data_IF_071703440128
#
_entry.id   IF_071703440128
#
_cell.length_a   1.000
_cell.length_b   1.000
_cell.length_c   1.000
_cell.angle_alpha   90.00
_cell.angle_beta   90.00
_cell.angle_gamma   90.00
#
_symmetry.space_group_name_H-M   'P 1'
#
loop_
_entity.id
_entity.type
_entity.pdbx_description
1 polymer ?
#
# COMPACT_ATOMS: atom_id res chain seq x y z
N UNK A 1 -21.71 1.42 17.71
CA UNK A 1 -20.59 2.04 16.50
C UNK A 1 -19.22 1.98 17.00
N UNK A 2 -18.72 0.37 16.36
CA UNK A 2 -16.94 0.28 17.00
C UNK A 2 -16.39 1.02 16.29
N UNK A 3 -15.36 1.96 16.27
CA UNK A 3 -14.26 2.45 15.66
C UNK A 3 -12.86 1.67 15.78
N UNK A 4 -12.14 1.44 15.08
CA UNK A 4 -10.96 1.27 15.57
C UNK A 4 -9.90 2.09 14.74
N UNK A 5 -8.69 2.63 14.93
CA UNK A 5 -7.81 3.43 14.34
C UNK A 5 -6.09 2.75 14.81
N UNK A 6 -5.71 2.54 14.01
CA UNK A 6 -4.03 2.03 13.87
C UNK A 6 -3.56 2.96 12.78
N UNK A 7 -2.05 2.75 13.47
CA UNK A 7 -1.11 3.39 12.03
C UNK A 7 0.29 1.97 11.99
N UNK A 8 0.27 2.17 11.08
CA UNK A 8 1.13 1.23 10.53
C UNK A 8 2.39 2.19 9.95
N UNK A 9 3.73 2.32 10.50
CA UNK A 9 4.93 2.39 10.29
C UNK A 9 5.76 1.35 9.57
N UNK A 10 6.40 1.87 8.29
CA UNK A 10 7.69 1.12 7.87
C UNK A 10 8.88 2.01 7.12
N UNK A 11 9.80 1.73 6.77
CA UNK A 11 11.05 2.10 6.13
C UNK A 11 11.15 1.54 4.53
N UNK A 12 10.89 2.76 3.55
CA UNK A 12 11.13 1.61 2.06
C UNK A 12 11.96 1.86 1.81
N UNK A 13 13.25 1.30 0.62
CA UNK A 13 14.40 1.09 -0.09
C UNK A 13 14.55 1.82 -1.46
N UNK A 14 13.62 2.46 -1.39
CA UNK A 14 13.84 3.62 -2.44
C UNK A 14 12.77 3.83 -3.24
N UNK A 15 12.76 4.40 -4.97
CA UNK A 15 11.73 4.74 -5.22
C UNK A 15 10.83 3.69 -5.59
N UNK A 16 9.74 3.60 -5.88
CA UNK A 16 8.61 2.59 -5.86
C UNK A 16 8.96 1.14 -5.24
N UNK A 17 9.08 1.14 -4.05
CA UNK A 17 8.92 0.21 -3.22
C UNK A 17 7.77 -0.67 -2.69
N UNK A 18 7.47 -1.76 -2.92
CA UNK A 18 6.51 -1.82 -2.54
C UNK A 18 6.09 -3.09 -1.40
N UNK A 19 5.50 -2.42 -0.34
CA UNK A 19 5.59 -2.88 0.61
C UNK A 19 4.24 -4.33 1.26
N UNK A 20 4.27 -5.22 1.51
CA UNK A 20 3.26 -6.03 1.73
C UNK A 20 2.55 -5.70 3.25
N UNK A 21 1.33 -5.35 3.02
CA UNK A 21 0.86 -4.84 4.13
C UNK A 21 -0.38 -5.93 4.88
N UNK A 22 -0.31 -7.24 3.51
CA UNK A 22 -1.85 -7.62 4.03
C UNK A 22 -2.10 -8.61 5.52
N UNK A 23 -0.66 -9.09 6.24
CA UNK A 23 -0.68 -9.32 7.42
C UNK A 23 -0.83 -8.72 8.40
N UNK A 24 -0.41 -7.82 7.93
CA UNK A 24 -0.58 -6.47 9.43
C UNK A 24 -2.18 -5.91 9.55
N UNK A 25 -2.77 -5.73 8.19
CA UNK A 25 -3.79 -5.21 8.50
C UNK A 25 -5.04 -6.38 8.79
N UNK A 26 -4.32 -7.91 8.24
CA UNK A 26 -5.39 -9.06 9.23
C UNK A 26 -5.22 -9.21 10.29
N UNK A 27 -4.32 -8.75 11.23
CA UNK A 27 -4.01 -8.80 12.50
C UNK A 27 -4.77 -7.84 13.19
N UNK A 28 -4.30 -6.42 12.45
CA UNK A 28 -5.69 -5.46 13.03
C UNK A 28 -7.09 -5.85 12.85
N UNK A 29 -7.40 -6.05 12.11
CA UNK A 29 -8.67 -6.68 11.62
C UNK A 29 -9.57 -7.84 13.06
N UNK A 30 -8.68 -8.70 12.93
CA UNK A 30 -8.53 -9.76 14.14
C UNK A 30 -8.78 -9.04 15.61
N UNK A 31 -7.60 -8.23 15.75
CA UNK A 31 -7.86 -7.25 17.50
C UNK A 31 -9.10 -6.68 17.16
N UNK A 32 -9.68 -6.24 16.27
CA UNK A 32 -10.57 -4.53 16.54
C UNK A 32 -11.98 -5.77 16.72
N UNK A 33 -11.91 -6.80 16.87
CA UNK A 33 -13.51 -7.59 17.60
C UNK A 33 -14.59 -7.13 16.46
N UNK A 34 -14.61 -6.25 15.44
CA UNK A 34 -15.60 -5.97 14.59
C UNK A 34 -15.85 -7.34 13.70
N UNK A 35 -17.06 -7.90 13.54
CA UNK A 35 -17.49 -9.09 12.98
C UNK A 35 -18.19 -8.54 11.71
N UNK A 36 -19.11 -7.43 11.34
CA UNK A 36 -18.80 -6.94 10.44
C UNK A 36 -19.08 -5.41 9.98
N UNK A 37 -18.51 -5.03 9.23
CA UNK A 37 -17.85 -3.84 8.62
C UNK A 37 -16.90 -3.51 7.99
N UNK A 38 -16.23 -2.14 7.47
CA UNK A 38 -15.40 -1.92 6.61
C UNK A 38 -13.96 -1.81 7.23
N UNK A 39 -12.86 -1.47 6.22
CA UNK A 39 -11.78 -1.56 6.43
C UNK A 39 -10.89 -0.50 6.12
N UNK A 40 -10.62 0.78 6.27
CA UNK A 40 -10.14 1.92 4.95
C UNK A 40 -8.96 1.71 5.64
N UNK A 41 -8.16 1.07 4.58
CA UNK A 41 -6.29 1.34 5.12
C UNK A 41 -6.07 3.05 3.81
N UNK A 42 -5.54 4.00 4.02
CA UNK A 42 -4.98 4.93 3.80
C UNK A 42 -3.67 5.43 4.51
N UNK A 43 -3.05 5.99 3.14
CA UNK A 43 -1.70 6.68 3.11
C UNK A 43 -1.52 8.09 3.60
N UNK A 44 -1.31 8.94 4.37
CA UNK A 44 -1.58 10.35 4.57
C UNK A 44 -0.22 10.74 3.78
N UNK A 45 -0.29 11.27 2.45
CA UNK A 45 0.68 11.73 2.00
C UNK A 45 0.22 11.79 0.64
N UNK A 46 0.95 12.13 -0.36
CA UNK A 46 0.55 12.54 -2.00
C UNK A 46 1.45 11.43 -2.74
N UNK A 47 2.48 11.26 -2.26
CA UNK A 47 3.56 9.95 -2.90
C UNK A 47 3.65 8.87 -2.45
N UNK A 48 2.58 8.25 -1.73
CA UNK A 48 2.31 7.06 -1.72
C UNK A 48 0.84 6.56 -2.55
N UNK A 49 0.86 5.17 -2.30
CA UNK A 49 -0.28 4.65 -2.60
C UNK A 49 -0.62 3.34 -1.66
N UNK A 50 -2.04 3.35 -1.70
CA UNK A 50 -2.58 1.25 -1.38
C UNK A 50 -3.16 0.98 -2.71
N UNK A 51 -2.76 -0.61 -3.14
CA UNK A 51 -3.29 -1.32 -4.11
C UNK A 51 -3.14 -2.43 -3.34
N UNK A 52 -4.55 -3.26 -4.15
CA UNK A 52 -4.26 -4.75 -4.26
C UNK A 52 -3.88 -5.20 -5.23
N UNK A 53 -3.03 -5.94 -5.14
CA UNK A 53 -2.34 -7.12 -6.47
C UNK A 53 -1.85 -7.98 -5.71
N UNK A 54 -2.06 -9.20 -7.06
CA UNK A 54 -1.41 -10.61 -6.38
C UNK A 54 0.42 -10.44 -5.97
N UNK A 55 0.54 -11.08 -5.16
CA UNK A 55 2.03 -10.50 -4.44
C UNK A 55 2.66 -11.88 -5.23
N UNK A 56 2.89 -11.86 -6.61
CA UNK A 56 3.83 -12.55 -7.34
C UNK A 56 4.82 -11.76 -7.70
N UNK A 57 6.03 -12.18 -7.59
CA UNK A 57 6.95 -11.61 -7.69
C UNK A 57 7.67 -11.17 -9.63
N UNK A 58 7.28 -11.44 -10.09
CA UNK A 58 7.07 -10.82 -12.08
C UNK A 58 6.11 -10.12 -12.08
N UNK A 59 5.46 -10.29 -11.92
CA UNK A 59 3.99 -9.63 -11.64
C UNK A 59 4.53 -7.98 -11.24
N UNK A 60 4.92 -8.41 -9.47
CA UNK A 60 5.68 -6.77 -8.66
C UNK A 60 6.66 -6.12 -9.41
N UNK A 61 7.90 -6.64 -10.36
CA UNK A 61 8.53 -6.03 -11.37
C UNK A 61 7.72 -5.80 -12.64
N UNK A 62 6.68 -5.99 -13.09
CA UNK A 62 6.21 -5.64 -14.30
C UNK A 62 5.83 -4.28 -13.90
N UNK A 63 4.80 -4.70 -12.36
CA UNK A 63 4.09 -3.02 -12.28
C UNK A 63 5.17 -2.09 -12.28
N UNK A 64 6.07 -2.25 -11.38
CA UNK A 64 7.43 -1.35 -11.25
C UNK A 64 7.80 -0.59 -12.66
N UNK A 65 8.13 -1.56 -13.54
CA UNK A 65 7.96 -1.36 -14.66
C UNK A 65 7.43 -0.50 -15.56
N UNK A 66 6.22 -0.53 -15.39
CA UNK A 66 5.07 -0.25 -15.94
C UNK A 66 5.02 1.19 -15.68
N UNK A 67 4.77 1.55 -14.01
CA UNK A 67 4.84 2.95 -13.33
C UNK A 67 6.33 3.83 -13.86
N UNK A 68 7.09 3.56 -14.09
CA UNK A 68 8.28 3.72 -14.70
C UNK A 68 8.23 4.64 -15.72
N UNK A 69 7.60 3.44 -16.82
CA UNK A 69 7.27 3.77 -18.55
C UNK A 69 6.24 5.13 -18.40
N UNK A 70 5.03 5.28 -17.56
CA UNK A 70 3.95 5.97 -17.84
C UNK A 70 4.56 7.19 -16.87
N UNK A 71 4.92 7.02 -15.91
CA UNK A 71 5.58 8.26 -15.02
C UNK A 71 7.20 8.54 -15.07
N UNK A 72 7.44 8.79 -15.94
CA UNK A 72 9.12 8.46 -16.31
C UNK A 72 9.52 9.47 -15.06
N UNK A 73 10.72 9.71 -14.58
CA UNK A 73 11.54 10.40 -13.82
C UNK A 73 11.91 11.70 -14.59
N UNK A 74 12.45 12.72 -14.28
CA UNK A 74 12.72 13.79 -14.93
C UNK A 74 12.00 14.47 -16.53
N UNK A 75 11.15 13.57 -15.98
CA UNK A 75 9.74 14.00 -17.78
C UNK A 75 9.65 15.61 -18.38
N UNK A 76 10.34 16.29 -17.40
CA UNK A 76 10.17 18.30 -17.50
C UNK A 76 8.53 18.47 -16.87
N UNK A 77 7.98 17.51 -15.45
CA UNK A 77 6.76 18.10 -14.91
C UNK A 77 7.03 19.68 -14.35
N UNK A 78 5.99 20.26 -14.66
CA UNK A 78 6.00 21.21 -14.14
C UNK A 78 5.04 21.69 -12.15
#
# INVERSE_FOLDING_TARGET
MKVVIEELRFSTKGEIDLVDITSKVEEIVGRSGVKEGQVLVFVPGATGAVVTIEHEKGLLEDFKRILKEIVPKGAGYR
#
